data_IF_920300531293
#
_entry.id   IF_920300531293
#
_cell.length_a   1.000
_cell.length_b   1.000
_cell.length_c   1.000
_cell.angle_alpha   90.00
_cell.angle_beta   90.00
_cell.angle_gamma   90.00
#
_symmetry.space_group_name_H-M   'P 1'
#
loop_
_entity.id
_entity.type
_entity.pdbx_description
1 polymer ?
#
# COMPACT_ATOMS: atom_id res chain seq x y z
N UNK A 1 58.20 54.07 -27.11
CA UNK A 1 58.37 53.04 -25.85
C UNK A 1 59.55 52.32 -26.10
N UNK A 2 60.69 52.89 -24.79
CA UNK A 2 62.03 52.52 -24.65
C UNK A 2 62.20 50.85 -25.11
N UNK A 3 62.60 50.19 -26.35
CA UNK A 3 63.03 49.03 -26.33
C UNK A 3 64.08 48.45 -26.10
N UNK A 4 63.65 47.86 -24.48
CA UNK A 4 64.30 46.96 -23.65
C UNK A 4 65.20 45.84 -24.45
N UNK A 5 65.97 45.70 -24.40
CA UNK A 5 66.91 44.01 -25.68
C UNK A 5 66.61 43.09 -24.53
N UNK A 6 66.77 43.22 -23.11
CA UNK A 6 66.75 41.87 -22.45
C UNK A 6 65.98 41.02 -22.00
N UNK A 7 64.64 41.59 -22.16
CA UNK A 7 63.55 41.60 -21.51
C UNK A 7 62.31 41.69 -22.82
N UNK A 8 61.84 40.87 -23.41
CA UNK A 8 60.65 41.32 -24.20
C UNK A 8 59.13 40.85 -23.56
N UNK A 9 59.12 42.23 -23.46
CA UNK A 9 57.46 42.19 -22.58
C UNK A 9 56.33 42.52 -23.34
N UNK A 10 56.84 42.33 -24.67
CA UNK A 10 55.71 42.48 -26.02
C UNK A 10 55.55 40.70 -26.05
N UNK A 11 56.69 40.05 -26.60
CA UNK A 11 56.19 38.31 -26.24
C UNK A 11 55.61 38.15 -24.95
N UNK A 12 56.16 38.49 -24.06
CA UNK A 12 55.86 37.33 -22.50
C UNK A 12 54.53 38.25 -22.42
N UNK A 13 53.85 39.61 -22.46
CA UNK A 13 52.30 39.77 -23.11
C UNK A 13 51.23 38.70 -23.55
N UNK A 14 52.19 38.74 -25.00
CA UNK A 14 51.53 38.18 -26.32
C UNK A 14 51.51 36.23 -25.64
N UNK A 15 52.21 36.30 -24.64
CA UNK A 15 52.19 34.58 -24.15
C UNK A 15 51.40 34.62 -23.31
N UNK A 16 51.22 35.76 -22.42
CA UNK A 16 50.58 35.53 -21.35
C UNK A 16 49.10 35.17 -21.82
N UNK A 17 48.76 35.83 -23.01
CA UNK A 17 47.44 36.30 -23.56
C UNK A 17 47.04 34.99 -24.46
N UNK A 18 48.28 34.37 -24.74
CA UNK A 18 47.52 33.26 -25.66
C UNK A 18 47.62 32.15 -24.56
N UNK A 19 48.46 31.69 -23.45
CA UNK A 19 47.77 30.98 -22.22
C UNK A 19 46.66 31.04 -21.90
N UNK A 20 45.45 32.76 -21.89
CA UNK A 20 44.24 32.76 -21.43
C UNK A 20 43.35 31.97 -22.40
N UNK A 21 43.95 32.60 -23.77
CA UNK A 21 42.97 32.02 -24.63
C UNK A 21 42.75 30.38 -25.03
N UNK A 22 43.94 29.77 -24.74
CA UNK A 22 44.27 28.66 -25.08
C UNK A 22 43.75 27.89 -23.82
N UNK A 23 43.19 28.29 -22.43
CA UNK A 23 42.48 27.83 -21.05
C UNK A 23 41.13 28.03 -21.54
N UNK A 24 40.67 29.09 -22.01
CA UNK A 24 39.34 29.33 -22.80
C UNK A 24 38.65 28.65 -23.87
N UNK A 25 39.80 28.01 -24.83
CA UNK A 25 39.33 27.15 -25.82
C UNK A 25 39.30 26.24 -25.18
N UNK A 26 40.23 25.54 -24.70
CA UNK A 26 39.90 24.14 -23.54
C UNK A 26 38.44 24.29 -22.89
N UNK A 27 38.33 24.88 -21.92
CA UNK A 27 37.05 25.49 -20.96
C UNK A 27 35.51 25.13 -22.27
N UNK A 28 35.61 25.56 -23.16
CA UNK A 28 34.82 25.46 -24.38
C UNK A 28 34.77 24.15 -24.78
N UNK A 29 35.66 23.60 -25.43
CA UNK A 29 35.81 22.26 -25.58
C UNK A 29 35.18 21.82 -24.44
N UNK A 30 35.43 21.48 -23.23
CA UNK A 30 34.85 20.55 -22.42
C UNK A 30 33.11 20.56 -22.21
N UNK A 31 33.03 21.90 -22.12
CA UNK A 31 31.32 22.10 -22.35
C UNK A 31 30.68 21.50 -23.29
N UNK A 32 31.30 21.48 -24.82
CA UNK A 32 30.52 21.08 -25.99
C UNK A 32 30.55 19.45 -25.64
N UNK A 33 32.04 18.92 -25.50
CA UNK A 33 32.20 17.91 -25.71
C UNK A 33 31.00 17.18 -24.40
N UNK A 34 30.85 17.67 -22.99
CA UNK A 34 30.02 16.94 -21.81
C UNK A 34 28.39 17.50 -22.49
N UNK A 35 28.33 19.08 -22.85
CA UNK A 35 26.62 19.50 -23.39
C UNK A 35 25.97 20.24 -22.10
N UNK A 36 27.21 20.52 -20.94
CA UNK A 36 27.11 21.26 -19.60
C UNK A 36 27.52 22.21 -19.75
N UNK A 37 27.07 23.25 -18.91
CA UNK A 37 27.31 24.48 -18.95
C UNK A 37 28.35 24.67 -17.64
N UNK A 38 28.15 23.48 -16.80
CA UNK A 38 28.86 23.20 -14.99
C UNK A 38 29.00 21.97 -15.10
N UNK A 39 30.56 21.98 -15.00
CA UNK A 39 31.30 20.54 -15.05
C UNK A 39 31.51 19.76 -13.42
N UNK A 40 32.16 21.40 -13.29
CA UNK A 40 33.16 21.52 -12.24
C UNK A 40 32.68 22.36 -11.18
N UNK A 41 32.27 21.94 -9.82
CA UNK A 41 32.34 23.02 -8.88
C UNK A 41 32.83 24.01 -8.43
N UNK A 42 34.15 24.75 -9.46
CA UNK A 42 34.49 25.44 -9.43
C UNK A 42 33.73 26.69 -10.41
N UNK A 43 33.33 26.00 -11.40
CA UNK A 43 32.67 26.23 -12.58
C UNK A 43 31.32 27.22 -12.39
N UNK A 44 30.22 26.96 -11.30
CA UNK A 44 29.55 27.50 -10.61
C UNK A 44 28.96 26.66 -9.22
N UNK A 45 29.28 26.70 -7.77
CA UNK A 45 29.04 25.85 -6.88
C UNK A 45 27.56 25.70 -6.36
N UNK A 46 27.00 27.14 -6.19
CA UNK A 46 25.55 26.91 -6.11
C UNK A 46 24.66 26.56 -7.10
N UNK A 47 24.99 26.55 -8.61
CA UNK A 47 24.32 25.70 -9.61
C UNK A 47 24.55 24.47 -9.31
N UNK A 48 25.44 23.86 -9.19
CA UNK A 48 25.96 22.10 -9.08
C UNK A 48 25.19 21.90 -7.75
N UNK A 49 25.21 22.69 -6.74
CA UNK A 49 24.31 21.78 -5.30
C UNK A 49 22.68 21.82 -6.09
N UNK A 50 22.47 23.01 -6.42
CA UNK A 50 20.61 23.52 -7.21
C UNK A 50 20.68 21.92 -7.83
N UNK A 51 21.44 21.90 -9.41
CA UNK A 51 21.13 20.66 -9.99
C UNK A 51 21.20 19.29 -9.76
N UNK A 52 21.62 18.97 -8.59
CA UNK A 52 22.01 17.46 -8.26
C UNK A 52 21.39 17.45 -6.96
N UNK A 53 20.65 17.98 -6.65
CA UNK A 53 19.44 18.11 -5.77
C UNK A 53 18.02 17.65 -6.67
N UNK A 54 18.01 18.55 -7.44
CA UNK A 54 17.02 18.50 -8.93
C UNK A 54 17.24 16.68 -9.52
N UNK A 55 18.33 16.81 -9.63
CA UNK A 55 18.16 15.30 -9.94
C UNK A 55 18.38 13.89 -8.79
N UNK A 56 18.66 14.35 -7.69
CA UNK A 56 18.31 13.69 -6.66
C UNK A 56 16.38 13.84 -6.46
N UNK A 57 15.98 14.23 -6.72
CA UNK A 57 14.54 14.53 -7.00
C UNK A 57 14.23 13.97 -8.35
N UNK A 58 14.64 13.97 -9.55
CA UNK A 58 13.96 13.79 -10.57
C UNK A 58 14.15 12.16 -10.82
N UNK A 59 15.45 11.44 -9.94
CA UNK A 59 15.08 9.69 -9.30
C UNK A 59 14.17 9.77 -8.85
N UNK A 60 14.27 10.01 -7.65
CA UNK A 60 12.80 9.67 -6.65
C UNK A 60 12.28 9.90 -7.08
N UNK A 61 11.77 10.91 -8.08
CA UNK A 61 10.26 10.94 -8.54
C UNK A 61 9.94 9.96 -9.85
N UNK A 62 11.02 9.31 -10.24
CA UNK A 62 10.57 8.37 -11.78
C UNK A 62 10.69 6.87 -10.62
N UNK A 63 11.23 6.81 -9.74
CA UNK A 63 11.09 5.73 -9.17
C UNK A 63 9.94 5.35 -7.64
N UNK A 64 8.84 6.78 -7.87
CA UNK A 64 7.92 7.02 -6.92
C UNK A 64 6.47 6.65 -8.38
N UNK A 65 7.07 6.91 -9.18
CA UNK A 65 6.01 6.30 -10.76
C UNK A 65 6.34 5.26 -10.63
N UNK A 66 7.45 4.35 -10.97
CA UNK A 66 7.63 2.91 -10.86
C UNK A 66 7.00 2.43 -9.53
N UNK A 67 6.86 2.55 -8.62
CA UNK A 67 6.70 2.12 -7.33
C UNK A 67 4.56 1.80 -7.18
N UNK A 68 4.33 2.96 -7.77
CA UNK A 68 3.03 3.65 -8.20
C UNK A 68 2.32 2.24 -9.33
N UNK A 69 2.95 2.17 -10.45
CA UNK A 69 2.58 0.90 -11.41
C UNK A 69 2.91 -0.25 -10.68
N UNK A 70 3.71 -0.45 -10.10
CA UNK A 70 3.63 -1.98 -9.12
C UNK A 70 2.47 -1.73 -8.13
N UNK A 71 2.21 -0.79 -7.53
CA UNK A 71 0.86 -0.76 -7.02
C UNK A 71 -0.40 -1.22 -7.59
N UNK A 72 -0.63 -0.43 -8.77
CA UNK A 72 -1.82 -0.64 -9.80
C UNK A 72 -1.92 -2.04 -9.95
N UNK A 73 -0.98 -2.51 -10.41
CA UNK A 73 -0.70 -4.22 -10.90
C UNK A 73 -1.16 -5.16 -9.72
N UNK A 74 -0.79 -4.59 -8.39
CA UNK A 74 -1.36 -5.37 -7.52
C UNK A 74 -2.86 -5.22 -6.97
N UNK A 75 -2.97 -4.11 -7.33
CA UNK A 75 -4.42 -3.98 -6.82
C UNK A 75 -5.33 -4.51 -8.23
N UNK A 76 -4.78 -4.91 -9.80
CA UNK A 76 -5.38 -5.51 -10.56
C UNK A 76 -5.12 -7.12 -10.15
N UNK A 77 -4.58 -7.21 -9.49
CA UNK A 77 -4.50 -9.11 -9.56
C UNK A 77 -5.03 -9.24 -8.16
N UNK A 78 -5.54 -8.35 -7.21
CA UNK A 78 -6.09 -8.51 -6.21
C UNK A 78 -8.02 -8.86 -6.74
N UNK A 79 -8.25 -7.64 -7.76
CA UNK A 79 -9.29 -7.37 -8.58
C UNK A 79 -9.81 -7.95 -9.08
N UNK A 80 -8.92 -9.05 -9.86
CA UNK A 80 -9.37 -10.29 -11.10
C UNK A 80 -9.64 -11.21 -10.61
N UNK A 81 -8.88 -11.79 -8.91
CA UNK A 81 -9.70 -12.57 -7.84
C UNK A 81 -10.89 -12.44 -7.20
N UNK A 82 -10.87 -10.84 -7.36
CA UNK A 82 -12.29 -10.53 -6.59
C UNK A 82 -13.14 -10.97 -7.53
N UNK A 83 -13.29 -10.71 -9.21
CA UNK A 83 -14.38 -10.88 -10.15
C UNK A 83 -14.54 -12.18 -10.08
N UNK A 84 -13.52 -13.58 -9.86
CA UNK A 84 -14.26 -14.42 -9.90
C UNK A 84 -14.49 -15.21 -8.49
N UNK A 85 -14.33 -14.66 -7.35
CA UNK A 85 -14.65 -14.59 -6.28
C UNK A 85 -16.69 -14.10 -6.31
N UNK A 86 -16.63 -13.04 -7.15
CA UNK A 86 -18.06 -12.48 -7.15
C UNK A 86 -18.99 -13.48 -7.97
N UNK A 87 -18.29 -13.99 -9.14
CA UNK A 87 -18.86 -14.86 -9.92
C UNK A 87 -19.14 -16.26 -9.47
N UNK A 88 -18.66 -16.70 -8.45
CA UNK A 88 -18.75 -17.51 -7.94
C UNK A 88 -20.04 -17.52 -6.76
N UNK A 89 -19.65 -16.41 -5.90
CA UNK A 89 -21.21 -15.88 -5.16
C UNK A 89 -22.47 -16.04 -6.26
N UNK A 90 -22.48 -15.24 -7.19
CA UNK A 90 -23.55 -14.90 -7.80
C UNK A 90 -24.09 -16.25 -8.55
N UNK A 91 -23.30 -17.53 -8.48
CA UNK A 91 -23.56 -18.83 -8.94
C UNK A 91 -24.43 -19.55 -7.74
N UNK A 92 -23.74 -19.25 -6.39
CA UNK A 92 -24.07 -20.07 -4.97
C UNK A 92 -25.52 -19.00 -5.32
N UNK A 93 -25.92 -18.04 -4.98
CA UNK A 93 -27.32 -17.14 -5.18
C UNK A 93 -28.44 -17.91 -5.85
N UNK A 94 -27.84 -18.23 -7.30
CA UNK A 94 -28.69 -19.11 -8.36
C UNK A 94 -29.18 -20.60 -7.59
N UNK A 95 -28.04 -21.43 -6.89
CA UNK A 95 -28.25 -22.43 -6.35
C UNK A 95 -29.02 -22.18 -5.03
N UNK A 96 -28.87 -21.17 -4.10
CA UNK A 96 -29.49 -21.00 -3.15
C UNK A 96 -31.38 -20.91 -3.44
N UNK A 97 -31.31 -20.12 -4.56
CA UNK A 97 -33.05 -19.63 -4.98
C UNK A 97 -33.51 -20.97 -5.18
N UNK A 98 -32.39 -21.78 -6.32
CA UNK A 98 -33.35 -22.74 -6.84
C UNK A 98 -33.41 -24.03 -5.63
N UNK A 99 -32.36 -24.01 -4.41
CA UNK A 99 -32.43 -25.16 -2.88
C UNK A 99 -34.33 -24.27 -2.69
N UNK A 100 -34.53 -23.32 -2.62
CA UNK A 100 -35.60 -22.40 -1.99
C UNK A 100 -37.03 -23.16 -2.26
N UNK A 101 -36.82 -23.54 -3.44
CA UNK A 101 -38.46 -23.91 -4.15
C UNK A 101 -38.00 -25.71 -3.76
N UNK A 102 -40.03 -25.94 -3.01
CA UNK A 102 -40.42 -26.80 -2.88
C UNK A 102 -40.73 -27.71 -3.44
N UNK A 103 -40.63 -27.68 -4.74
CA UNK A 103 -40.58 -28.79 -5.49
C UNK A 103 -39.24 -29.81 -5.65
N UNK A 104 -38.45 -29.24 -5.16
CA UNK A 104 -36.97 -29.95 -5.06
C UNK A 104 -37.36 -31.01 -3.98
N UNK A 105 -36.54 -32.60 -4.47
CA UNK A 105 -36.38 -33.69 -3.14
C UNK A 105 -35.28 -33.54 -2.74
N UNK A 106 -34.94 -34.41 -1.44
CA UNK A 106 -34.15 -34.19 -0.53
C UNK A 106 -32.34 -34.32 -1.38
N UNK A 107 -33.05 -35.52 -1.90
CA UNK A 107 -31.75 -35.99 -2.89
C UNK A 107 -31.28 -34.61 -4.22
N UNK A 108 -32.31 -33.84 -4.91
CA UNK A 108 -31.83 -32.56 -5.48
C UNK A 108 -31.32 -31.30 -4.51
N UNK A 109 -31.58 -31.54 -3.10
CA UNK A 109 -31.24 -30.74 -2.14
C UNK A 109 -29.63 -30.83 -1.49
N UNK A 110 -29.34 -32.34 -1.74
CA UNK A 110 -27.96 -32.59 -1.32
C UNK A 110 -26.90 -32.58 -2.66
N UNK A 111 -27.65 -32.55 -3.59
CA UNK A 111 -26.71 -32.22 -4.30
C UNK A 111 -26.58 -30.63 -5.10
N UNK A 112 -27.18 -30.18 -4.67
CA UNK A 112 -27.03 -28.78 -4.49
C UNK A 112 -26.24 -28.15 -3.56
N UNK A 113 -26.21 -28.49 -2.49
CA UNK A 113 -25.08 -28.64 -1.07
C UNK A 113 -24.34 -28.83 -1.05
N UNK A 114 -23.61 -30.10 -2.01
CA UNK A 114 -22.35 -30.31 -2.58
C UNK A 114 -21.80 -29.23 -3.17
N UNK A 115 -22.51 -28.71 -4.21
CA UNK A 115 -22.16 -28.17 -5.06
C UNK A 115 -21.69 -26.52 -4.59
N UNK A 116 -22.52 -26.22 -3.61
CA UNK A 116 -22.09 -25.12 -2.32
C UNK A 116 -21.07 -24.69 -1.11
N UNK A 117 -20.80 -26.34 -1.29
CA UNK A 117 -19.65 -26.87 0.05
C UNK A 117 -18.59 -26.47 -1.06
N UNK A 118 -18.48 -27.14 -2.50
CA UNK A 118 -17.41 -26.74 -3.28
C UNK A 118 -17.23 -25.62 -4.03
N UNK A 119 -17.87 -25.06 -3.90
CA UNK A 119 -18.02 -23.47 -4.34
C UNK A 119 -17.72 -22.66 -3.11
N UNK A 120 -17.97 -23.00 -2.35
CA UNK A 120 -17.14 -22.31 -1.00
C UNK A 120 -16.04 -22.64 -0.35
N UNK A 121 -15.43 -23.63 -0.72
CA UNK A 121 -13.96 -24.32 -1.03
C UNK A 121 -13.45 -23.70 -2.05
N UNK A 122 -13.65 -23.52 -2.88
CA UNK A 122 -12.67 -22.42 -3.82
C UNK A 122 -12.68 -20.90 -3.75
N UNK A 123 -13.79 -20.28 -2.92
CA UNK A 123 -13.42 -18.97 -2.40
C UNK A 123 -12.34 -18.93 -1.71
N UNK A 124 -11.96 -20.24 -1.16
CA UNK A 124 -11.27 -20.05 0.03
C UNK A 124 -9.79 -20.39 -0.62
N UNK A 125 -9.87 -21.37 -1.70
CA UNK A 125 -8.61 -21.22 -2.23
C UNK A 125 -8.17 -20.44 -3.51
N UNK A 126 -9.24 -19.46 -3.68
CA UNK A 126 -8.81 -18.05 -4.04
C UNK A 126 -8.44 -17.26 -3.41
N UNK A 127 -8.84 -17.38 -2.03
CA UNK A 127 -8.36 -16.59 -1.01
C UNK A 127 -7.02 -16.89 -0.57
N UNK A 128 -6.28 -18.23 -0.89
CA UNK A 128 -5.03 -18.33 -0.28
C UNK A 128 -4.23 -18.41 -1.06
N UNK A 129 -4.52 -18.81 -2.69
CA UNK A 129 -3.51 -18.88 -3.45
C UNK A 129 -3.32 -17.31 -4.29
N UNK A 130 -4.36 -16.29 -4.53
CA UNK A 130 -3.72 -15.22 -5.06
C UNK A 130 -2.89 -14.35 -4.11
N UNK A 131 -1.51 -14.40 -4.70
CA UNK A 131 -0.41 -13.77 -4.51
C UNK A 131 0.07 -12.96 -5.61
N UNK A 132 0.99 -11.64 -4.63
CA UNK A 132 1.64 -10.98 -5.81
C UNK A 132 3.07 -10.76 -4.90
N UNK A 133 4.51 -11.32 -5.41
CA UNK A 133 5.23 -11.42 -5.40
C UNK A 133 5.76 -11.89 -3.99
N UNK A 134 5.01 -13.14 -4.03
CA UNK A 134 4.85 -14.15 -2.55
C UNK A 134 4.04 -13.68 -1.64
N UNK A 135 3.56 -12.27 -2.01
CA UNK A 135 2.90 -12.06 -0.30
C UNK A 135 1.09 -12.56 -0.39
N UNK A 136 0.37 -12.89 0.49
CA UNK A 136 -1.00 -13.32 -0.21
C UNK A 136 -1.98 -11.72 -0.32
N UNK A 137 -2.71 -11.53 -0.90
CA UNK A 137 -3.30 -10.48 -1.04
C UNK A 137 -4.79 -10.40 -0.10
N UNK A 138 -5.20 -11.73 -0.44
CA UNK A 138 -6.81 -11.61 0.12
C UNK A 138 -6.67 -12.40 1.60
N UNK A 139 -5.95 -12.69 2.12
CA UNK A 139 -5.95 -13.82 3.47
C UNK A 139 -5.86 -12.56 4.50
N UNK A 140 -6.05 -11.54 4.37
CA UNK A 140 -6.34 -10.54 5.51
C UNK A 140 -4.84 -10.06 6.00
N UNK A 141 -3.65 -10.45 5.44
CA UNK A 141 -2.02 -10.15 6.00
C UNK A 141 -1.86 -8.72 5.28
N UNK A 142 -2.27 -8.58 4.20
CA UNK A 142 -2.22 -7.51 3.60
C UNK A 142 -2.83 -5.75 3.75
N UNK A 143 -2.84 -5.66 5.10
CA UNK A 143 -3.51 -4.15 5.70
C UNK A 143 -2.18 -3.87 6.08
N UNK A 144 -2.33 -2.37 5.87
CA UNK A 144 -1.59 -1.05 6.51
C UNK A 144 -0.06 -1.37 5.52
N UNK A 145 -0.27 -1.63 4.18
CA UNK A 145 0.77 -1.82 3.58
C UNK A 145 1.00 -0.57 2.88
N UNK A 146 2.46 0.27 2.47
CA UNK A 146 2.76 1.66 2.56
C UNK A 146 3.46 1.67 0.91
N UNK A 147 2.69 2.19 0.32
CA UNK A 147 3.79 2.35 -1.27
C UNK A 147 4.17 4.13 -1.12
N UNK A 148 5.45 3.80 -1.22
CA UNK A 148 6.32 5.16 -1.32
C UNK A 148 5.52 6.01 -2.96
N UNK A 149 5.21 6.64 -2.53
CA UNK A 149 4.70 7.66 -4.04
C UNK A 149 5.08 9.11 -4.24
N UNK A 150 6.53 9.41 -3.63
CA UNK A 150 7.14 10.77 -3.88
C UNK A 150 8.59 10.46 -3.36
N UNK A 151 9.09 11.71 -4.26
CA UNK A 151 10.46 11.56 -3.30
C UNK A 151 11.07 11.76 -1.99
N UNK A 152 10.02 12.48 -1.29
CA UNK A 152 10.49 12.61 -0.18
C UNK A 152 9.37 11.69 1.26
N UNK A 153 10.36 11.78 2.29
CA UNK A 153 9.64 11.55 3.64
C UNK A 153 7.67 11.61 3.64
N UNK A 154 7.12 10.49 4.14
CA UNK A 154 5.41 10.87 4.32
C UNK A 154 4.78 10.92 3.04
N UNK A 155 5.72 10.69 1.83
CA UNK A 155 4.73 11.07 0.39
C UNK A 155 4.35 9.04 0.24
N UNK A 156 3.32 8.73 0.96
CA UNK A 156 3.06 7.68 1.26
C UNK A 156 1.35 7.26 0.71
N UNK A 157 0.72 5.94 -0.18
CA UNK A 157 -0.62 5.99 -0.16
C UNK A 157 -0.49 4.21 0.67
N UNK A 158 -1.65 4.45 1.86
CA UNK A 158 -1.64 3.19 2.19
C UNK A 158 -2.73 2.04 1.68
N UNK A 159 -2.13 1.15 1.04
CA UNK A 159 -3.12 -0.09 0.61
C UNK A 159 -3.39 -0.97 1.57
N UNK A 160 -5.03 -1.72 1.40
CA UNK A 160 -5.68 -1.88 2.61
C UNK A 160 -6.31 -3.29 1.84
N UNK A 161 -6.25 -4.19 1.86
CA UNK A 161 -7.16 -5.39 1.23
C UNK A 161 -7.51 -6.59 3.29
N UNK A 162 -8.70 -6.30 2.83
CA UNK A 162 -9.16 -7.06 3.95
C UNK A 162 -9.75 -8.27 3.48
N UNK A 163 -9.48 -9.54 4.63
CA UNK A 163 -9.62 -11.00 4.10
C UNK A 163 -11.01 -11.31 3.49
N UNK A 164 -10.49 -12.21 2.57
CA UNK A 164 -11.73 -12.70 1.70
C UNK A 164 -11.89 -14.11 1.62
N UNK A 165 -11.66 -14.67 2.36
CA UNK A 165 -12.09 -15.95 2.45
C UNK A 165 -13.68 -16.49 3.31
N UNK A 166 -13.54 -17.41 2.91
CA UNK A 166 -15.35 -17.99 3.20
C UNK A 166 -15.98 -17.97 4.67
N UNK A 167 -15.06 -17.37 5.52
CA UNK A 167 -14.80 -17.44 6.95
C UNK A 167 -15.05 -15.70 7.14
N UNK A 168 -14.48 -14.86 6.17
CA UNK A 168 -14.46 -12.94 6.76
C UNK A 168 -15.63 -12.77 5.95
N UNK A 169 -15.46 -13.29 4.54
CA UNK A 169 -17.12 -12.58 3.91
C UNK A 169 -18.83 -13.25 4.43
N UNK A 170 -18.56 -14.30 5.84
CA UNK A 170 -19.73 -14.73 6.05
C UNK A 170 -20.07 -15.58 6.15
N UNK A 171 -20.10 -16.37 5.11
CA UNK A 171 -20.49 -17.74 4.01
C UNK A 171 -20.02 -19.04 5.48
N UNK A 172 -18.75 -19.29 5.88
CA UNK A 172 -18.17 -20.04 6.79
C UNK A 172 -19.02 -19.51 8.31
N UNK A 173 -19.35 -20.35 8.84
CA UNK A 173 -19.25 -20.40 10.61
C UNK A 173 -17.94 -19.91 10.77
N UNK A 174 -17.66 -18.73 11.69
CA UNK A 174 -16.76 -18.79 12.67
C UNK A 174 -16.80 -20.05 13.71
N UNK A 175 -15.76 -20.63 13.06
CA UNK A 175 -15.86 -21.42 14.79
C UNK A 175 -14.93 -21.10 15.73
N UNK A 176 -15.91 -20.58 16.67
CA UNK A 176 -15.60 -19.52 18.05
C UNK A 176 -15.38 -21.29 18.28
N UNK A 177 -14.09 -21.57 18.78
CA UNK A 177 -13.39 -22.97 19.13
C UNK A 177 -13.93 -22.97 20.98
N UNK A 178 -14.73 -24.32 20.40
CA UNK A 178 -15.49 -24.42 21.81
C UNK A 178 -14.35 -24.93 22.81
N UNK A 179 -13.58 -23.74 23.23
CA UNK A 179 -13.04 -23.58 24.38
C UNK A 179 -13.68 -23.84 25.27
N UNK A 180 -13.76 -24.97 26.38
CA UNK A 180 -14.80 -25.45 27.52
C UNK A 180 -14.02 -24.48 28.55
N UNK A 181 -13.93 -23.37 28.48
CA UNK A 181 -13.58 -22.32 28.86
C UNK A 181 -14.19 -21.22 29.76
N UNK A 182 -14.90 -21.42 31.55
CA UNK A 182 -15.49 -20.58 31.60
C UNK A 182 -15.17 -19.21 31.56
N UNK A 183 -15.83 -18.29 30.67
CA UNK A 183 -15.50 -17.09 30.23
C UNK A 183 -15.85 -16.27 31.17
N UNK A 184 -14.38 -15.38 31.75
CA UNK A 184 -14.51 -14.83 32.59
C UNK A 184 -15.22 -13.18 32.34
N UNK A 185 -16.01 -12.70 33.48
CA UNK A 185 -17.02 -11.79 33.32
C UNK A 185 -16.45 -10.60 32.26
N UNK A 186 -15.17 -10.25 32.55
CA UNK A 186 -14.47 -9.20 31.68
C UNK A 186 -14.19 -9.71 30.26
N UNK A 187 -14.27 -11.24 29.80
CA UNK A 187 -14.50 -11.17 28.56
C UNK A 187 -15.69 -11.02 27.84
N UNK A 188 -16.82 -11.24 28.52
CA UNK A 188 -18.02 -11.39 28.02
C UNK A 188 -18.37 -9.39 28.14
N UNK A 189 -17.89 -8.63 28.67
CA UNK A 189 -18.07 -7.04 28.52
C UNK A 189 -17.08 -6.66 27.39
N UNK A 190 -15.63 -7.42 27.49
CA UNK A 190 -15.08 -6.99 26.04
C UNK A 190 -15.76 -7.31 24.85
N UNK A 191 -16.86 -8.75 24.35
CA UNK A 191 -17.07 -8.31 22.96
C UNK A 191 -18.90 -7.82 23.17
N UNK A 192 -19.69 -7.37 24.35
CA UNK A 192 -20.51 -6.30 24.47
C UNK A 192 -19.94 -4.91 23.72
N UNK A 193 -19.36 -4.82 23.62
CA UNK A 193 -18.05 -3.47 23.27
C UNK A 193 -18.33 -3.74 21.82
N UNK A 194 -18.17 -4.80 21.36
CA UNK A 194 -17.70 -5.06 19.79
C UNK A 194 -19.09 -5.48 19.03
N UNK A 195 -20.06 -6.12 19.81
CA UNK A 195 -21.87 -5.87 19.35
C UNK A 195 -22.26 -4.35 19.47
N UNK A 196 -22.26 -3.87 20.06
CA UNK A 196 -22.41 -2.65 20.45
C UNK A 196 -22.57 -1.70 18.77
N UNK A 197 -21.71 -1.86 17.93
CA UNK A 197 -20.90 -1.02 16.94
C UNK A 197 -21.91 -1.61 15.83
N UNK A 198 -22.23 -2.61 16.03
CA UNK A 198 -23.04 -3.58 14.72
C UNK A 198 -24.53 -3.39 15.06
N UNK A 199 -25.48 -3.13 14.45
CA UNK A 199 -27.24 -3.04 15.01
C UNK A 199 -27.56 -4.88 15.20
N UNK A 200 -27.39 -4.84 16.51
CA UNK A 200 -27.96 -6.17 16.72
C UNK A 200 -29.42 -6.35 17.47
N UNK A 201 -30.25 -6.74 17.45
CA UNK A 201 -31.60 -6.92 17.32
C UNK A 201 -31.55 -6.58 18.58
N UNK A 202 -32.96 -6.10 19.44
CA UNK A 202 -33.06 -6.24 21.03
C UNK A 202 -33.14 -7.68 21.38
N UNK A 203 -33.20 -8.79 20.61
CA UNK A 203 -33.42 -10.32 21.34
C UNK A 203 -31.86 -10.80 21.67
N UNK A 204 -31.05 -10.41 21.22
CA UNK A 204 -30.03 -10.61 21.64
C UNK A 204 -29.11 -9.47 22.80
N UNK A 205 -29.68 -8.30 23.47
CA UNK A 205 -30.00 -8.13 24.42
C UNK A 205 -30.82 -8.60 25.47
N UNK A 206 -31.40 -9.15 25.66
CA UNK A 206 -32.26 -9.67 26.72
C UNK A 206 -31.94 -10.59 26.81
N UNK A 207 -31.24 -11.50 26.18
CA UNK A 207 -30.33 -12.92 25.91
C UNK A 207 -29.11 -12.92 27.03
N UNK A 208 -28.73 -11.46 27.08
CA UNK A 208 -27.06 -11.35 27.67
C UNK A 208 -27.19 -11.02 29.16
N UNK A 209 -28.65 -10.10 29.31
CA UNK A 209 -29.09 -9.60 30.42
C UNK A 209 -29.56 -10.72 31.40
N UNK A 210 -30.22 -11.81 30.29
CA UNK A 210 -29.80 -12.60 31.45
C UNK A 210 -29.53 -13.72 31.70
N UNK A 211 -28.28 -14.02 31.25
CA UNK A 211 -27.54 -14.81 31.70
C UNK A 211 -26.56 -14.03 32.59
N UNK A 212 -26.56 -12.54 32.18
CA UNK A 212 -25.94 -11.68 33.60
C UNK A 212 -26.69 -11.97 34.81
N UNK A 213 -27.83 -11.67 34.72
CA UNK A 213 -28.20 -11.97 35.82
C UNK A 213 -28.40 -13.42 36.68
N UNK A 214 -28.10 -14.47 35.47
CA UNK A 214 -28.03 -16.36 36.24
C UNK A 214 -27.11 -15.82 36.91
N UNK A 215 -25.77 -15.68 36.38
CA UNK A 215 -24.18 -16.00 36.71
C UNK A 215 -24.22 -15.38 38.05
N UNK A 216 -24.94 -13.70 38.22
CA UNK A 216 -24.81 -13.42 39.65
C UNK A 216 -25.73 -14.10 40.47
N UNK A 217 -26.87 -14.78 40.45
CA UNK A 217 -27.17 -15.19 41.07
C UNK A 217 -26.36 -16.75 41.48
N UNK A 218 -26.01 -17.46 40.44
CA UNK A 218 -24.96 -18.46 40.92
C UNK A 218 -24.31 -18.56 41.53
N UNK A 219 -23.37 -17.19 42.00
CA UNK A 219 -22.31 -16.59 41.96
C UNK A 219 -22.40 -15.99 43.89
N UNK A 220 -23.43 -16.07 44.14
CA UNK A 220 -24.17 -15.38 45.30
C UNK A 220 -24.97 -17.22 45.56
N UNK A 221 -25.14 -17.77 45.68
CA UNK A 221 -25.32 -19.27 46.27
C UNK A 221 -24.24 -20.31 45.94
N UNK A 222 -23.07 -20.14 45.37
CA UNK A 222 -22.36 -21.21 45.05
C UNK A 222 -20.86 -20.55 46.80
N UNK A 223 -20.96 -19.36 47.11
CA UNK A 223 -20.40 -18.49 48.05
C UNK A 223 -21.05 -18.86 49.26
N UNK A 224 -22.09 -19.06 49.57
CA UNK A 224 -23.36 -18.79 50.87
C UNK A 224 -22.77 -20.76 51.60
N UNK A 225 -22.23 -21.73 50.80
CA UNK A 225 -22.35 -22.75 51.00
C UNK A 225 -21.03 -23.70 50.85
N UNK A 226 -20.06 -23.41 51.83
CA UNK A 226 -18.73 -24.23 52.18
C UNK A 226 -19.08 -24.60 53.91
N UNK A 227 -19.69 -25.76 53.91
CA UNK A 227 -19.06 -26.16 55.19
C UNK A 227 -17.68 -26.84 55.43
N UNK A 228 -16.84 -26.55 56.41
CA UNK A 228 -15.73 -27.15 56.84
C UNK A 228 -15.55 -28.73 55.95
N UNK A 229 -15.64 -28.95 55.43
CA UNK A 229 -15.62 -30.60 54.83
C UNK A 229 -15.96 -30.65 53.57
N UNK A 230 -16.13 -29.73 52.88
CA UNK A 230 -16.22 -29.34 51.01
C UNK A 230 -17.70 -30.85 50.70
N UNK A 231 -18.75 -31.44 51.45
CA UNK A 231 -19.61 -32.20 51.19
C UNK A 231 -20.63 -31.66 51.15
N UNK A 232 -21.39 -31.21 49.73
CA UNK A 232 -22.69 -30.69 50.22
C UNK A 232 -23.85 -31.09 50.46
N UNK A 233 -24.29 -31.34 51.33
CA UNK A 233 -25.76 -32.21 51.86
C UNK A 233 -27.12 -31.49 51.47
N UNK A 234 -27.53 -32.12 50.95
CA UNK A 234 -28.89 -32.11 50.14
C UNK A 234 -30.22 -31.80 51.22
N UNK A 235 -30.42 -32.03 51.93
CA UNK A 235 -31.28 -32.14 53.54
C UNK A 235 -32.23 -30.92 53.55
N UNK A 236 -32.42 -29.78 53.03
CA UNK A 236 -32.59 -28.52 53.64
C UNK A 236 -33.62 -27.91 51.99
N UNK A 237 -34.88 -27.85 52.55
CA UNK A 237 -36.33 -27.16 51.68
C UNK A 237 -35.77 -26.02 51.05
N UNK A 238 -34.19 -25.26 51.38
CA UNK A 238 -33.85 -24.24 50.95
C UNK A 238 -32.87 -24.39 49.77
N UNK A 239 -32.08 -25.67 49.73
CA UNK A 239 -31.56 -26.51 48.58
C UNK A 239 -32.58 -26.97 47.75
N UNK A 240 -33.54 -27.35 47.61
CA UNK A 240 -34.56 -27.46 46.98
C UNK A 240 -34.69 -27.00 45.74
N UNK A 241 -35.31 -25.65 46.52
CA UNK A 241 -35.59 -24.35 45.83
C UNK A 241 -34.30 -23.91 44.59
N UNK A 242 -33.42 -23.78 45.67
CA UNK A 242 -31.91 -23.43 44.69
C UNK A 242 -31.72 -24.11 43.74
N UNK A 243 -32.16 -25.34 44.23
CA UNK A 243 -31.71 -26.58 42.41
C UNK A 243 -33.21 -26.43 41.85
N UNK A 244 -34.25 -26.38 41.91
CA UNK A 244 -35.07 -25.59 40.94
C UNK A 244 -34.86 -24.72 40.14
N UNK A 245 -34.37 -23.53 40.62
CA UNK A 245 -34.10 -22.37 40.26
C UNK A 245 -32.85 -22.35 39.57
N UNK A 246 -31.93 -23.00 39.66
CA UNK A 246 -31.10 -23.60 38.79
C UNK A 246 -31.35 -24.60 37.50
N UNK A 247 -32.42 -25.21 37.48
CA UNK A 247 -32.51 -25.81 36.57
C UNK A 247 -33.66 -25.47 35.33
N UNK A 248 -34.90 -24.04 36.51
CA UNK A 248 -34.93 -23.38 35.31
C UNK A 248 -34.13 -21.95 34.98
N UNK A 249 -32.99 -22.05 35.38
CA UNK A 249 -31.95 -21.26 34.59
C UNK A 249 -31.00 -21.53 33.64
N UNK A 250 -30.67 -23.19 33.82
CA UNK A 250 -30.25 -23.60 32.83
C UNK A 250 -30.91 -23.80 31.74
N UNK A 251 -32.80 -24.79 32.08
CA UNK A 251 -33.51 -24.00 30.95
C UNK A 251 -33.48 -22.94 30.04
N UNK A 252 -33.87 -21.91 30.68
CA UNK A 252 -33.57 -20.42 30.07
C UNK A 252 -32.25 -20.25 28.99
N UNK A 253 -31.38 -20.66 29.40
CA UNK A 253 -30.05 -20.96 28.96
C UNK A 253 -29.91 -21.29 27.96
N UNK A 254 -30.69 -22.89 27.84
CA UNK A 254 -31.06 -23.51 26.89
C UNK A 254 -31.81 -23.35 25.74
N UNK A 255 -32.81 -22.57 26.57
CA UNK A 255 -34.19 -22.01 25.30
C UNK A 255 -33.23 -20.94 24.37
N UNK A 256 -32.64 -20.08 24.99
CA UNK A 256 -32.12 -19.03 24.63
C UNK A 256 -31.05 -19.43 23.53
N UNK A 257 -30.11 -20.44 23.67
CA UNK A 257 -29.35 -20.74 22.74
C UNK A 257 -30.09 -21.58 21.51
N UNK A 258 -31.55 -22.17 21.76
CA UNK A 258 -32.09 -22.52 20.80
C UNK A 258 -32.36 -21.78 19.82
N UNK A 259 -32.85 -20.41 20.20
CA UNK A 259 -33.53 -19.54 19.45
C UNK A 259 -32.73 -18.13 19.27
N UNK A 260 -31.76 -18.36 19.50
CA UNK A 260 -30.51 -17.12 19.18
C UNK A 260 -29.53 -17.49 18.94
N UNK A 261 -29.34 -18.50 18.61
CA UNK A 261 -27.74 -18.92 17.80
C UNK A 261 -28.27 -19.34 16.16
N UNK A 262 -28.61 -17.81 15.56
CA UNK A 262 -28.45 -18.84 14.19
C UNK A 262 -26.75 -18.23 14.45
N UNK A 263 -26.47 -19.81 14.22
CA UNK A 263 -25.26 -20.56 14.29
C UNK A 263 -25.55 -20.07 12.47
N UNK A 264 -24.06 -19.67 12.35
CA UNK A 264 -23.93 -19.24 10.72
C UNK A 264 -24.06 -20.56 10.46
N UNK A 265 -24.37 -21.26 10.15
CA UNK A 265 -24.27 -22.89 9.75
C UNK A 265 -23.77 -22.75 8.21
N UNK A 266 -22.57 -23.48 7.92
CA UNK A 266 -22.26 -23.74 6.37
C UNK A 266 -23.65 -23.45 5.17
N UNK A 267 -23.75 -22.97 4.25
CA UNK A 267 -24.83 -22.42 3.32
C UNK A 267 -25.53 -23.70 2.92
N UNK A 268 -26.81 -23.47 3.24
CA UNK A 268 -27.30 -25.13 2.86
C UNK A 268 -28.92 -24.82 3.11
N UNK A 269 -29.20 -25.93 2.05
CA UNK A 269 -30.43 -25.79 1.26
C UNK A 269 -32.03 -26.79 2.05
N UNK A 270 -31.66 -27.93 3.07
CA UNK A 270 -32.29 -28.28 3.18
C UNK A 270 -33.65 -28.23 3.20
N UNK A 271 -34.07 -26.95 3.99
CA UNK A 271 -35.14 -26.53 4.25
C UNK A 271 -35.28 -25.20 3.83
N UNK A 272 -36.96 -24.64 3.35
CA UNK A 272 -37.06 -23.82 2.70
C UNK A 272 -36.35 -22.25 3.96
N UNK A 273 -36.45 -22.37 4.92
CA UNK A 273 -35.98 -21.53 6.02
C UNK A 273 -34.43 -21.01 5.47
N UNK A 274 -33.93 -22.45 5.64
CA UNK A 274 -32.24 -22.45 5.67
C UNK A 274 -31.68 -22.00 4.25
N UNK A 275 -32.34 -22.02 3.27
CA UNK A 275 -32.59 -21.30 2.17
C UNK A 275 -32.46 -19.87 2.02
N UNK A 276 -33.42 -19.38 2.47
CA UNK A 276 -33.92 -17.70 3.01
C UNK A 276 -32.43 -17.41 3.71
N UNK A 277 -32.35 -18.35 4.46
CA UNK A 277 -30.96 -17.76 5.42
C UNK A 277 -29.77 -17.80 4.62
N UNK A 278 -29.06 -18.76 3.67
CA UNK A 278 -28.19 -18.24 3.13
C UNK A 278 -28.85 -17.74 1.96
N UNK A 279 -29.47 -17.54 1.16
CA UNK A 279 -29.81 -16.39 0.02
C UNK A 279 -29.17 -14.89 1.29
N UNK A 280 -29.86 -14.44 1.74
CA UNK A 280 -29.34 -13.28 3.05
C UNK A 280 -27.86 -13.19 3.09
N UNK A 281 -26.91 -14.62 3.27
CA UNK A 281 -25.83 -14.87 3.73
C UNK A 281 -24.68 -14.50 2.84
N UNK A 282 -25.20 -15.14 1.43
CA UNK A 282 -24.51 -14.78 0.06
C UNK A 282 -24.52 -13.20 -0.61
N UNK A 283 -25.81 -13.02 -0.15
CA UNK A 283 -26.08 -11.39 -0.63
C UNK A 283 -25.04 -10.03 0.22
N UNK A 284 -25.19 -10.79 1.43
CA UNK A 284 -24.01 -9.86 2.21
C UNK A 284 -22.55 -10.19 1.94
N UNK A 285 -22.36 -11.42 1.55
CA UNK A 285 -20.82 -11.73 1.04
C UNK A 285 -20.72 -10.55 -0.25
N UNK A 286 -21.96 -10.63 -0.90
CA UNK A 286 -21.84 -10.09 -2.78
C UNK A 286 -21.23 -8.61 -1.85
N UNK A 287 -22.16 -8.24 -1.00
CA UNK A 287 -22.04 -6.60 -0.35
C UNK A 287 -20.67 -6.80 -0.19
N UNK A 288 -20.03 -6.80 0.41
CA UNK A 288 -18.88 -7.28 0.89
C UNK A 288 -17.90 -7.84 0.34
N UNK A 289 -17.60 -8.10 -1.06
CA UNK A 289 -16.57 -7.90 -2.08
C UNK A 289 -16.85 -7.40 -2.95
N UNK A 290 -18.20 -6.68 -3.04
CA UNK A 290 -18.66 -5.06 -3.63
C UNK A 290 -18.17 -4.29 -3.29
N UNK A 291 -18.14 -4.00 -1.88
CA UNK A 291 -17.34 -2.84 -0.96
C UNK A 291 -15.94 -3.33 -1.28
N UNK A 292 -15.45 -3.74 -1.45
CA UNK A 292 -13.60 -4.27 -1.05
C UNK A 292 -13.26 -3.60 -2.44
N UNK A 293 -14.32 -4.18 -3.60
CA UNK A 293 -13.76 -3.67 -4.99
C UNK A 293 -13.88 -2.33 -5.54
N UNK A 294 -14.91 -1.89 -4.99
CA UNK A 294 -15.01 -0.42 -5.27
C UNK A 294 -14.23 0.39 -4.19
N UNK A 295 -13.46 -0.04 -3.12
CA UNK A 295 -12.13 0.46 -2.23
C UNK A 295 -11.23 0.42 -3.61
N UNK A 296 -10.80 -0.89 -3.50
CA UNK A 296 -9.22 -0.86 -5.02
C UNK A 296 -9.84 -0.37 -5.61
N UNK A 297 -10.69 -0.48 -6.58
CA UNK A 297 -10.66 1.07 -7.87
C UNK A 297 -10.93 2.25 -7.59
N UNK A 298 -11.29 2.77 -6.26
CA UNK A 298 -11.11 4.21 -5.78
C UNK A 298 -9.48 4.45 -6.06
N UNK A 299 -8.71 3.34 -5.43
CA UNK A 299 -7.05 3.55 -4.93
C UNK A 299 -6.69 3.17 -6.09
N UNK A 300 -7.31 2.63 -7.22
CA UNK A 300 -6.32 2.83 -8.55
C UNK A 300 -6.48 3.98 -9.34
N UNK A 301 -7.81 4.30 -9.56
CA UNK A 301 -8.00 5.52 -10.11
C UNK A 301 -6.31 7.09 -9.28
N UNK A 302 -6.71 6.86 -7.88
CA UNK A 302 -6.01 7.50 -7.13
C UNK A 302 -4.38 7.38 -7.60
N UNK A 303 -3.82 6.61 -7.45
CA UNK A 303 -2.75 5.84 -7.86
C UNK A 303 -2.59 6.44 -9.74
N UNK A 304 -3.36 6.05 -10.66
CA UNK A 304 -3.32 6.66 -12.19
C UNK A 304 -3.48 7.90 -12.34
N UNK A 305 -3.95 8.78 -11.22
CA UNK A 305 -3.86 10.10 -10.84
C UNK A 305 -2.36 10.94 -10.45
N UNK A 306 -1.66 9.67 -9.23
CA UNK A 306 -0.69 10.01 -8.78
C UNK A 306 0.67 10.24 -9.85
N UNK A 307 0.41 9.02 -10.54
CA UNK A 307 1.29 8.72 -11.69
C UNK A 307 1.46 9.97 -12.76
N UNK A 308 0.55 10.13 -13.20
CA UNK A 308 0.49 11.51 -13.72
C UNK A 308 0.86 12.47 -12.99
N UNK A 309 0.69 12.99 -11.81
CA UNK A 309 1.11 14.27 -11.67
C UNK A 309 2.44 13.81 -11.39
N UNK A 310 3.28 12.97 -10.79
CA UNK A 310 4.61 12.69 -10.82
C UNK A 310 5.79 12.85 -11.98
N UNK A 311 5.15 12.40 -13.14
CA UNK A 311 5.39 12.38 -14.21
C UNK A 311 5.54 13.86 -14.83
N UNK A 312 4.38 14.59 -14.85
CA UNK A 312 4.61 16.22 -14.86
C UNK A 312 5.33 16.91 -13.83
N UNK A 313 5.73 16.70 -12.40
CA UNK A 313 6.32 17.27 -11.98
C UNK A 313 7.97 17.07 -12.25
N UNK A 314 7.82 15.66 -12.54
CA UNK A 314 9.52 15.09 -13.16
C UNK A 314 9.58 15.56 -14.19
N UNK A 315 9.14 16.13 -15.48
CA UNK A 315 9.46 16.77 -16.41
C UNK A 315 9.69 18.14 -16.73
N UNK A 316 9.15 18.86 -15.55
CA UNK A 316 9.17 20.41 -15.02
C UNK A 316 10.47 20.44 -14.03
N UNK A 317 10.83 19.45 -13.38
CA UNK A 317 11.95 19.30 -12.36
C UNK A 317 13.29 19.53 -13.37
N UNK A 318 12.94 18.45 -14.34
CA UNK A 318 14.10 17.84 -15.71
C UNK A 318 14.42 19.53 -16.47
N UNK A 319 13.48 19.89 -16.72
CA UNK A 319 13.38 21.06 -17.48
C UNK A 319 14.17 22.45 -16.89
N UNK A 320 13.79 22.50 -15.39
CA UNK A 320 14.48 23.43 -14.72
C UNK A 320 15.91 22.90 -14.59
N UNK A 321 16.30 21.79 -14.34
CA UNK A 321 17.28 21.22 -14.42
C UNK A 321 18.28 21.49 -15.51
N UNK A 322 17.51 21.15 -16.66
CA UNK A 322 18.40 22.14 -17.82
C UNK A 322 18.46 22.98 -18.02
N UNK A 323 17.76 24.22 -17.78
CA UNK A 323 18.08 25.25 -17.75
C UNK A 323 19.36 25.65 -16.64
N UNK A 324 19.87 25.08 -15.51
CA UNK A 324 20.86 24.99 -14.89
C UNK A 324 21.65 24.40 -15.65
N UNK A 325 21.90 23.94 -15.95
CA UNK A 325 23.22 22.43 -15.71
C UNK A 325 23.51 22.41 -17.42
N UNK A 326 22.58 22.50 -18.40
CA UNK A 326 22.60 22.15 -19.71
C UNK A 326 23.77 23.87 -20.47
N UNK A 327 23.69 23.53 -21.29
CA UNK A 327 25.54 24.87 -22.39
C UNK A 327 24.32 25.02 -23.52
N UNK A 328 23.99 26.08 -23.83
CA UNK A 328 23.88 26.77 -25.17
C UNK A 328 24.82 26.15 -26.58
N UNK A 329 24.65 25.14 -27.16
CA UNK A 329 25.72 24.32 -28.25
C UNK A 329 25.67 25.45 -29.00
N UNK A 330 25.22 26.57 -29.58
CA UNK A 330 25.46 27.02 -30.40
C UNK A 330 25.80 28.22 -29.74
N UNK A 331 25.97 29.08 -28.76
CA UNK A 331 26.41 30.23 -28.20
C UNK A 331 28.05 29.24 -27.61
N UNK A 332 27.88 28.39 -27.40
CA UNK A 332 29.44 27.73 -26.87
C UNK A 332 30.32 27.61 -28.44
N UNK A 333 29.60 27.16 -29.03
CA UNK A 333 30.82 26.97 -30.80
C UNK A 333 30.92 28.46 -31.09
N UNK A 334 30.24 29.32 -31.29
CA UNK A 334 31.06 30.49 -31.42
C UNK A 334 32.19 30.76 -30.85
N UNK A 335 31.57 31.11 -29.06
CA UNK A 335 33.09 31.28 -28.16
C UNK A 335 33.94 30.36 -28.39
N UNK A 336 33.94 28.88 -28.51
CA UNK A 336 34.81 27.76 -29.62
C UNK A 336 35.63 28.71 -30.27
N UNK A 337 34.91 28.98 -31.40
CA UNK A 337 35.54 29.68 -32.31
C UNK A 337 36.29 30.46 -32.52
N UNK A 338 35.71 31.68 -31.76
CA UNK A 338 36.67 32.88 -31.63
C UNK A 338 37.78 32.37 -31.01
N UNK A 339 37.91 31.49 -29.85
CA UNK A 339 39.16 31.45 -28.78
C UNK A 339 40.00 30.86 -29.82
N UNK A 340 39.51 30.12 -30.88
CA UNK A 340 40.80 28.86 -32.16
C UNK A 340 41.00 30.11 -32.92
N UNK A 341 40.40 31.48 -33.43
CA UNK A 341 41.27 32.11 -34.26
C UNK A 341 41.88 33.03 -33.55
N UNK A 342 41.33 33.17 -31.98
CA UNK A 342 42.11 34.52 -31.12
C UNK A 342 43.86 33.83 -30.80
N UNK A 343 43.74 32.48 -30.53
CA UNK A 343 44.86 31.16 -30.77
C UNK A 343 45.83 31.33 -31.83
N UNK A 344 45.11 30.86 -33.19
CA UNK A 344 45.86 30.99 -34.13
C UNK A 344 46.43 32.63 -34.14
N UNK A 345 45.80 33.90 -34.24
CA UNK A 345 46.20 34.87 -34.66
C UNK A 345 47.25 35.31 -33.04
N UNK A 346 47.19 34.39 -31.87
CA UNK A 346 48.56 35.01 -30.74
C UNK A 346 49.72 34.33 -31.11
N UNK A 347 49.52 33.07 -31.44
CA UNK A 347 50.38 32.25 -32.29
C UNK A 347 51.42 33.05 -33.32
N UNK A 348 50.69 33.59 -34.24
CA UNK A 348 51.11 34.83 -35.05
C UNK A 348 51.71 35.94 -34.47
N UNK A 349 51.02 36.57 -33.44
CA UNK A 349 51.66 37.84 -32.90
C UNK A 349 52.82 37.44 -32.03
N UNK A 350 52.80 35.98 -31.29
CA UNK A 350 54.14 35.88 -30.68
C UNK A 350 55.06 35.83 -31.63
N UNK A 351 55.59 35.18 -32.60
CA UNK A 351 56.15 35.27 -33.95
C UNK A 351 56.85 36.33 -34.12
N UNK A 352 55.73 37.52 -34.29
CA UNK A 352 55.48 38.89 -34.99
C UNK A 352 56.99 39.61 -33.80
N UNK A 353 56.61 39.31 -32.29
CA UNK A 353 56.95 40.09 -31.25
C UNK A 353 58.51 39.55 -31.02
N UNK A 354 58.65 38.18 -31.29
CA UNK A 354 59.99 37.72 -31.47
C UNK A 354 61.22 38.32 -32.62
N UNK A 355 60.55 38.20 -33.71
CA UNK A 355 61.11 38.63 -34.82
C UNK A 355 61.59 40.35 -34.55
N UNK A 356 61.11 41.04 -34.14
CA UNK A 356 61.12 42.44 -34.04
C UNK A 356 62.27 42.46 -32.92
N UNK A 357 62.33 41.75 -31.93
CA UNK A 357 63.60 41.59 -31.37
C UNK A 357 65.12 41.30 -31.75
N UNK A 358 64.80 40.07 -32.56
CA UNK A 358 65.64 39.40 -33.37
C UNK A 358 66.68 40.77 -34.43
N UNK A 359 65.80 41.96 -35.27
CA UNK A 359 65.76 42.47 -36.02
C UNK A 359 66.31 43.58 -35.96
N UNK A 360 66.46 44.03 -34.19
CA UNK A 360 67.07 44.68 -33.49
C UNK A 360 68.85 44.33 -33.05
N UNK A 361 68.61 43.03 -32.83
CA UNK A 361 70.23 42.34 -32.56
C UNK A 361 70.45 42.46 -33.29
N UNK A 362 70.46 42.30 -35.12
CA UNK A 362 71.30 42.00 -36.16
C UNK A 362 71.93 43.46 -36.29
N UNK A 363 70.88 44.83 -35.94
CA UNK A 363 71.23 46.22 -36.31
C UNK A 363 72.78 46.47 -35.56
N UNK A 364 72.62 45.34 -34.60
CA UNK A 364 73.67 46.42 -33.42
C UNK A 364 74.97 45.19 -33.29
N UNK A 365 74.63 44.23 -34.29
CA UNK A 365 76.18 43.45 -34.87
C UNK A 365 76.81 44.34 -36.45
#
# INVERSE_FOLDING_TARGET
MAMVVQHNMQAMNANRQLGVTSSGQAKSAEKLSSGYRINRAGDDAAGLKISEKMRSQIRGLNKASDNASDGVSLIQTAEGALNETHSILQRMNELAVQGANDTNQSIDRDAINQELSALTDEIDRISETTQFNKQNLLDGSFTGKNLQVGANTNQKITVNIAAMNAKAIGIKPVSVGATSGYYTTNEIVKKQKVAKTNDGSAALRGSIEARAKCNATLTKYSTGYKTANGTITANSSVARNSIGKLAACAAQIFAVDSTAATIVSSPNVDNYQQAQGTITMIQNAINNVSSQRSALGALQNRLEHTIANLDNVSENTQSAESRIRDTDMAEEMVTYSKNNILAQAGQSMLAQANQSTQGVLSLLQ
#
